data_IF_602379703063
#
_entry.id   IF_602379703063
#
_cell.length_a   1.000
_cell.length_b   1.000
_cell.length_c   1.000
_cell.angle_alpha   90.00
_cell.angle_beta   90.00
_cell.angle_gamma   90.00
#
_symmetry.space_group_name_H-M   'P 1'
#
loop_
_entity.id
_entity.type
_entity.pdbx_description
1 polymer ?
#
# COMPACT_ATOMS: atom_id res chain seq x y z
N UNK A 1 26.67 -22.86 -52.44
CA UNK A 1 26.19 -22.97 -53.17
C UNK A 1 25.52 -24.66 -52.46
N UNK A 2 25.05 -25.24 -52.55
CA UNK A 2 24.56 -26.82 -52.16
C UNK A 2 24.54 -26.86 -50.58
N UNK A 3 22.95 -26.76 -49.53
CA UNK A 3 22.28 -27.67 -49.75
C UNK A 3 22.39 -29.25 -49.21
N UNK A 4 21.94 -29.64 -48.29
CA UNK A 4 20.75 -30.87 -47.91
C UNK A 4 20.62 -31.00 -46.04
N UNK A 5 19.62 -31.17 -45.89
CA UNK A 5 18.73 -31.55 -44.92
C UNK A 5 19.24 -33.73 -44.41
N UNK A 6 19.37 -33.99 -43.14
CA UNK A 6 18.57 -34.93 -42.63
C UNK A 6 18.73 -35.29 -41.01
N UNK A 7 17.99 -35.32 -40.27
CA UNK A 7 17.64 -36.40 -39.20
C UNK A 7 18.79 -37.27 -38.34
N UNK A 8 18.57 -37.22 -37.33
CA UNK A 8 18.02 -38.30 -36.52
C UNK A 8 18.06 -38.34 -34.83
N UNK A 9 17.21 -38.25 -33.92
CA UNK A 9 17.02 -38.89 -32.77
C UNK A 9 17.78 -38.45 -31.42
N UNK A 10 17.82 -38.18 -30.52
CA UNK A 10 18.44 -37.97 -29.39
C UNK A 10 18.61 -36.70 -27.96
N UNK A 11 17.65 -36.64 -27.22
CA UNK A 11 17.64 -35.74 -26.45
C UNK A 11 17.04 -36.31 -24.80
N UNK A 12 18.05 -36.84 -24.45
CA UNK A 12 18.28 -36.96 -22.66
C UNK A 12 17.43 -36.20 -21.88
N UNK A 13 16.79 -37.05 -21.34
CA UNK A 13 15.93 -36.40 -20.19
C UNK A 13 16.63 -35.47 -19.16
N UNK A 14 16.54 -34.25 -19.34
CA UNK A 14 17.18 -33.48 -18.01
C UNK A 14 15.99 -32.93 -17.45
N UNK A 15 15.83 -33.28 -15.98
CA UNK A 15 15.34 -32.98 -15.13
C UNK A 15 15.40 -31.59 -14.68
N UNK A 16 14.76 -30.48 -15.58
CA UNK A 16 14.92 -29.30 -14.78
C UNK A 16 14.22 -28.65 -13.66
N UNK A 17 15.40 -28.68 -12.65
CA UNK A 17 14.91 -27.96 -11.27
C UNK A 17 13.34 -27.40 -11.23
N UNK A 18 13.12 -27.91 -9.99
CA UNK A 18 11.90 -26.58 -9.38
C UNK A 18 12.35 -25.20 -9.02
N UNK A 19 12.56 -24.34 -9.74
CA UNK A 19 12.64 -22.93 -9.31
C UNK A 19 11.09 -22.61 -8.68
N UNK A 20 11.21 -23.03 -7.21
CA UNK A 20 10.30 -22.01 -6.18
C UNK A 20 10.75 -20.60 -6.75
N UNK A 21 10.05 -20.27 -7.70
CA UNK A 21 9.92 -18.90 -7.13
C UNK A 21 9.10 -18.15 -6.47
N UNK A 22 9.48 -18.08 -5.15
CA UNK A 22 8.71 -17.23 -4.35
C UNK A 22 8.35 -15.66 -4.83
N UNK A 23 7.39 -15.65 -5.68
CA UNK A 23 6.93 -14.68 -6.62
C UNK A 23 6.27 -14.31 -5.35
N UNK A 24 6.48 -12.74 -5.11
CA UNK A 24 5.80 -11.92 -4.13
C UNK A 24 4.42 -12.14 -4.00
N UNK A 25 4.03 -12.38 -3.00
CA UNK A 25 2.22 -12.36 -3.31
C UNK A 25 1.79 -11.02 -3.18
N UNK A 26 1.52 -10.31 -4.36
CA UNK A 26 1.18 -9.04 -4.44
C UNK A 26 -0.03 -8.85 -3.17
N UNK A 27 -0.38 -7.92 -2.51
CA UNK A 27 -1.06 -7.55 -1.57
C UNK A 27 -2.62 -7.68 -1.96
N UNK A 28 -3.27 -8.75 -1.72
CA UNK A 28 -4.94 -8.79 -2.12
C UNK A 28 -5.81 -7.04 -1.76
N UNK A 29 -6.18 -7.22 -3.50
CA UNK A 29 -7.11 -5.71 -3.16
C UNK A 29 -8.39 -6.06 -2.35
N UNK A 30 -8.52 -6.86 -1.59
CA UNK A 30 -9.25 -7.18 -0.56
C UNK A 30 -9.33 -7.22 0.79
N UNK A 31 -8.34 -6.23 1.17
CA UNK A 31 -8.12 -6.40 2.46
C UNK A 31 -9.31 -5.29 2.70
N UNK A 32 -9.85 -5.49 3.57
CA UNK A 32 -10.91 -3.90 4.69
C UNK A 32 -10.26 -2.91 4.65
N UNK A 33 -10.78 -1.89 4.26
CA UNK A 33 -10.08 -0.32 4.25
C UNK A 33 -11.00 0.45 4.91
N UNK A 34 -10.87 1.15 6.21
CA UNK A 34 -11.78 2.22 7.09
C UNK A 34 -10.93 3.50 7.12
N UNK A 35 -11.64 4.60 7.08
CA UNK A 35 -11.32 6.05 7.46
C UNK A 35 -12.63 6.55 7.93
N UNK A 36 -12.16 7.13 9.18
CA UNK A 36 -13.00 7.93 10.11
C UNK A 36 -12.11 9.23 9.81
N UNK A 37 -12.70 10.59 9.58
CA UNK A 37 -12.19 11.89 10.07
C UNK A 37 -12.66 12.65 11.26
N UNK A 38 -11.47 12.87 12.09
CA UNK A 38 -11.57 13.40 13.35
C UNK A 38 -11.53 14.62 13.77
N UNK A 39 -11.65 15.31 12.00
CA UNK A 39 -11.39 16.61 11.74
C UNK A 39 -11.53 16.78 10.55
N UNK A 40 -12.56 17.95 10.14
CA UNK A 40 -12.72 18.12 8.45
C UNK A 40 -11.71 19.11 8.51
N UNK A 41 -11.15 19.54 7.34
CA UNK A 41 -10.64 20.54 7.16
C UNK A 41 -11.14 22.11 6.46
N UNK A 42 -10.59 22.83 6.00
CA UNK A 42 -11.24 23.86 5.51
C UNK A 42 -10.56 24.65 4.18
N UNK A 43 -9.38 24.19 4.12
CA UNK A 43 -8.82 24.12 2.76
C UNK A 43 -8.97 23.27 1.65
N UNK A 44 -8.04 23.84 0.31
CA UNK A 44 -8.00 22.40 -0.71
C UNK A 44 -8.54 21.12 -0.30
N UNK A 45 -9.30 20.44 -1.24
CA UNK A 45 -10.04 18.93 -1.35
C UNK A 45 -8.42 18.40 -1.95
N UNK A 46 -7.67 17.42 -1.37
CA UNK A 46 -7.00 16.56 -2.00
C UNK A 46 -7.50 15.83 -2.98
N UNK A 47 -7.23 16.22 -3.97
CA UNK A 47 -7.48 15.37 -5.46
C UNK A 47 -6.51 14.70 -6.44
N UNK A 48 -7.13 14.03 -7.29
CA UNK A 48 -5.77 13.41 -7.80
C UNK A 48 -5.09 14.52 -8.90
N UNK A 49 -3.52 14.10 -8.79
CA UNK A 49 -2.89 15.07 -9.73
C UNK A 49 -2.60 16.13 -8.81
N UNK A 50 -2.94 16.60 -7.66
CA UNK A 50 -2.02 17.45 -7.18
C UNK A 50 -1.31 17.26 -5.92
N UNK A 51 -0.33 17.53 -5.73
CA UNK A 51 0.39 17.12 -4.43
C UNK A 51 0.27 17.87 -3.28
N UNK A 52 -0.35 16.65 -2.41
CA UNK A 52 -0.42 16.71 -0.96
C UNK A 52 1.12 16.70 -0.13
N UNK A 53 0.69 17.92 1.23
CA UNK A 53 1.96 17.56 2.28
C UNK A 53 0.86 17.03 3.55
N UNK A 54 1.58 15.87 3.75
CA UNK A 54 0.58 15.11 4.89
C UNK A 54 1.79 14.76 6.27
N UNK A 55 1.12 15.46 7.33
CA UNK A 55 1.88 14.99 8.52
C UNK A 55 1.29 13.51 9.15
N UNK A 56 1.93 12.32 9.27
CA UNK A 56 1.73 11.30 9.68
C UNK A 56 2.47 10.61 10.81
N UNK A 57 1.57 9.69 11.47
CA UNK A 57 1.64 9.04 12.53
C UNK A 57 1.17 7.21 12.49
N UNK A 58 2.00 6.67 12.71
CA UNK A 58 1.99 5.23 12.87
C UNK A 58 1.33 4.37 14.31
N UNK A 59 0.92 4.10 14.61
CA UNK A 59 0.48 3.50 16.01
C UNK A 59 -0.14 1.89 15.93
N UNK A 60 0.53 1.17 16.56
CA UNK A 60 -0.30 -0.32 16.83
C UNK A 60 -1.25 0.05 17.57
N UNK A 61 -2.37 -0.59 16.95
CA UNK A 61 -3.72 -0.49 17.51
C UNK A 61 -3.21 -1.32 19.00
N UNK A 62 -4.30 -0.83 20.18
CA UNK A 62 -4.34 -0.98 21.52
C UNK A 62 -5.71 -0.72 21.61
N UNK A 63 -6.88 -1.77 21.90
CA UNK A 63 -7.92 -1.57 22.69
C UNK A 63 -8.00 -0.98 23.89
N UNK A 64 -7.45 -1.63 24.65
CA UNK A 64 -7.75 -0.54 26.42
C UNK A 64 -6.89 0.62 26.18
N UNK A 65 -6.04 1.42 25.11
CA UNK A 65 -5.77 2.55 25.37
C UNK A 65 -6.68 3.88 24.60
N UNK A 66 -6.06 5.04 25.16
CA UNK A 66 -6.83 6.32 24.67
C UNK A 66 -6.90 6.57 22.75
N UNK A 67 -7.86 6.46 22.66
CA UNK A 67 -7.39 6.54 20.68
C UNK A 67 -7.70 5.36 20.37
N UNK A 68 -7.64 4.43 21.14
CA UNK A 68 -7.36 2.65 20.29
C UNK A 68 -5.88 3.32 20.56
N UNK A 69 -5.05 3.52 20.20
CA UNK A 69 -3.60 4.38 20.19
C UNK A 69 -2.68 3.26 21.44
N UNK A 70 -2.16 2.24 20.78
CA UNK A 70 -0.82 1.86 21.13
C UNK A 70 0.42 2.69 20.91
N UNK A 71 1.56 1.74 21.15
CA UNK A 71 2.92 2.18 20.44
C UNK A 71 2.83 2.74 19.10
N UNK A 72 3.48 4.04 19.23
CA UNK A 72 3.67 4.68 17.99
C UNK A 72 5.08 3.78 17.33
N UNK A 73 4.85 3.63 15.95
CA UNK A 73 5.77 2.76 15.05
C UNK A 73 6.62 4.10 14.28
N UNK A 74 6.31 5.02 13.82
CA UNK A 74 6.89 6.55 13.36
C UNK A 74 5.92 7.30 12.98
N UNK A 75 6.89 8.59 12.79
CA UNK A 75 5.70 9.76 12.58
C UNK A 75 6.98 10.04 11.56
N UNK A 76 6.42 11.52 10.95
CA UNK A 76 6.67 12.69 10.17
C UNK A 76 5.99 13.18 8.93
N UNK A 77 6.82 13.70 8.13
CA UNK A 77 5.80 14.40 7.10
C UNK A 77 6.09 13.87 5.88
N UNK A 78 5.26 13.76 4.91
CA UNK A 78 5.74 13.21 3.55
C UNK A 78 5.12 13.85 2.46
N UNK A 79 5.88 14.10 1.06
CA UNK A 79 4.42 14.66 0.32
C UNK A 79 5.24 13.96 -1.25
N UNK A 80 3.57 13.91 -1.81
CA UNK A 80 3.05 13.28 -2.71
C UNK A 80 2.40 13.30 -3.89
N UNK A 81 1.79 12.81 -4.89
CA UNK A 81 1.00 13.57 -5.84
C UNK A 81 -0.12 12.50 -5.68
N UNK A 82 -1.41 12.52 -5.10
CA UNK A 82 -2.58 12.19 -4.82
C UNK A 82 -3.11 11.22 -5.78
N UNK A 83 -2.90 10.16 -6.00
CA UNK A 83 -2.74 9.24 -6.86
C UNK A 83 -2.37 8.65 -7.87
N UNK A 84 -1.10 8.81 -7.59
CA UNK A 84 -0.15 8.04 -7.82
C UNK A 84 0.20 6.83 -7.48
N UNK A 85 0.87 6.19 -8.10
CA UNK A 85 1.64 4.38 -7.57
C UNK A 85 2.75 4.60 -6.60
N UNK A 86 2.88 6.15 -5.90
CA UNK A 86 4.37 5.99 -5.13
C UNK A 86 3.90 5.82 -3.94
N UNK A 87 2.99 5.65 -3.22
CA UNK A 87 2.24 5.47 -2.47
C UNK A 87 1.76 3.89 -2.22
N UNK A 88 1.59 2.85 -0.81
CA UNK A 88 1.09 2.15 -0.43
C UNK A 88 -0.86 2.67 -1.01
N UNK A 89 -1.37 1.57 -1.73
CA UNK A 89 -2.40 1.65 -2.05
C UNK A 89 -3.28 2.61 -0.71
N UNK A 90 -3.89 1.57 0.29
CA UNK A 90 -4.66 2.33 1.70
C UNK A 90 -4.12 3.65 2.35
N UNK A 91 -3.23 4.21 1.85
CA UNK A 91 -2.40 5.71 1.96
C UNK A 91 -3.00 6.10 0.94
N UNK A 92 -2.74 6.40 0.17
CA UNK A 92 -3.36 7.27 -1.01
C UNK A 92 -4.68 7.44 -1.30
N UNK A 93 -5.49 6.14 -0.69
CA UNK A 93 -7.21 6.07 -0.41
C UNK A 93 -7.27 6.90 0.68
N UNK A 94 -6.63 6.69 1.80
CA UNK A 94 -6.87 7.21 2.92
C UNK A 94 -6.94 9.08 2.95
N UNK A 95 -6.08 9.53 2.19
CA UNK A 95 -5.75 10.83 1.88
C UNK A 95 -6.33 11.40 1.03
N UNK A 96 -7.36 10.42 -0.02
CA UNK A 96 -8.00 10.99 -1.15
C UNK A 96 -9.01 11.85 -0.67
N UNK A 97 -9.69 12.87 -1.26
CA UNK A 97 -10.76 13.65 -0.60
C UNK A 97 -10.53 14.65 1.14
N UNK A 98 -9.17 14.36 1.52
CA UNK A 98 -8.60 15.18 2.35
C UNK A 98 -9.09 16.59 2.33
N UNK A 99 -9.55 17.51 3.17
CA UNK A 99 -9.28 19.13 3.00
C UNK A 99 -8.37 19.49 4.07
N UNK A 100 -7.27 20.41 3.67
CA UNK A 100 -5.85 20.99 4.21
C UNK A 100 -6.17 21.46 5.90
N UNK A 101 -5.53 21.34 6.78
CA UNK A 101 -5.98 20.87 7.80
C UNK A 101 -6.83 20.13 8.56
N UNK A 102 -7.43 19.00 7.84
CA UNK A 102 -7.98 17.87 8.45
C UNK A 102 -7.37 17.31 9.40
N UNK A 103 -8.09 16.48 9.87
CA UNK A 103 -7.06 15.23 10.58
C UNK A 103 -8.18 13.95 10.64
N UNK A 104 -7.11 13.20 10.04
CA UNK A 104 -7.80 11.73 9.27
C UNK A 104 -7.75 10.34 9.82
N UNK A 105 -7.88 9.19 10.18
CA UNK A 105 -7.83 7.94 10.63
C UNK A 105 -7.98 6.98 10.01
N UNK A 106 -6.74 6.35 9.49
CA UNK A 106 -7.37 5.26 8.22
C UNK A 106 -6.85 3.28 8.73
N UNK A 107 -7.27 2.62 8.66
CA UNK A 107 -6.73 1.36 9.22
C UNK A 107 -7.60 0.12 8.58
N UNK A 108 -7.11 -1.43 8.71
CA UNK A 108 -7.76 -2.14 8.31
C UNK A 108 -8.96 -2.31 9.41
N UNK A 109 -10.26 -3.06 9.41
CA UNK A 109 -11.05 -3.14 10.33
C UNK A 109 -11.15 -4.50 11.03
N UNK A 110 -10.24 -5.46 10.24
CA UNK A 110 -9.74 -6.78 10.30
C UNK A 110 -8.46 -6.80 11.02
N UNK A 111 -7.56 -5.76 11.25
CA UNK A 111 -6.07 -5.88 11.09
C UNK A 111 -6.31 -4.26 12.05
N UNK A 112 -6.90 -5.13 13.38
CA UNK A 112 -6.30 -4.21 15.05
C UNK A 112 -5.24 -4.41 15.30
N UNK A 113 -4.19 -4.05 14.39
CA UNK A 113 -2.99 -3.81 14.29
C UNK A 113 -2.19 -2.48 13.96
N UNK A 114 -2.19 -2.22 12.90
CA UNK A 114 -1.62 -1.07 12.45
C UNK A 114 -2.70 -0.05 12.48
N UNK A 115 -2.74 0.94 12.78
CA UNK A 115 -3.24 2.88 12.55
C UNK A 115 -2.52 4.03 12.04
N UNK A 116 -3.44 4.74 11.17
CA UNK A 116 -2.97 5.81 10.45
C UNK A 116 -3.50 6.86 11.00
N UNK A 117 -2.66 7.96 11.48
CA UNK A 117 -3.36 9.62 11.59
C UNK A 117 -2.67 10.42 10.17
N UNK A 118 -3.46 11.36 9.50
CA UNK A 118 -3.13 11.86 8.59
C UNK A 118 -3.60 12.65 8.53
#
# INVERSE_FOLDING_TARGET
>A
MKLTSCVAAGVLALAVGACSKDTPTSPSANVPFSTVDVRVGTGAEATSGRTANVNYALYLYSATAADNKGSALQAGNFSFAIGSTQVIPGFSQATQGMRVGGLRRAGNPGDARRWAET
#
